data_IF_675498326236
#
_entry.id   IF_675498326236
#
_cell.length_a   1.000
_cell.length_b   1.000
_cell.length_c   1.000
_cell.angle_alpha   90.00
_cell.angle_beta   90.00
_cell.angle_gamma   90.00
#
_symmetry.space_group_name_H-M   'P 1'
#
loop_
_entity.id
_entity.type
_entity.pdbx_description
1 polymer ?
#
# COMPACT_ATOMS: atom_id res chain seq x y z
N UNK A 1 -13.85 -54.50 -36.40
CA UNK A 1 -14.68 -53.10 -35.29
C UNK A 1 -13.88 -53.57 -34.00
N UNK A 2 -12.48 -53.59 -34.06
CA UNK A 2 -11.98 -53.15 -32.24
C UNK A 2 -10.75 -51.83 -31.91
N UNK A 3 -10.51 -51.40 -33.44
CA UNK A 3 -9.55 -50.20 -33.21
C UNK A 3 -9.89 -48.47 -32.49
N UNK A 4 -11.43 -48.63 -33.09
CA UNK A 4 -12.23 -47.18 -32.75
C UNK A 4 -12.40 -47.20 -31.41
N UNK A 5 -12.20 -48.50 -30.24
CA UNK A 5 -12.95 -48.04 -29.12
C UNK A 5 -11.32 -47.87 -28.50
N UNK A 6 -10.52 -47.76 -28.66
CA UNK A 6 -9.24 -46.87 -27.90
C UNK A 6 -9.08 -45.61 -27.78
N UNK A 7 -9.22 -44.90 -29.57
CA UNK A 7 -8.85 -43.61 -29.39
C UNK A 7 -9.49 -42.82 -28.99
N UNK A 8 -11.17 -43.22 -28.77
CA UNK A 8 -12.20 -42.24 -27.77
C UNK A 8 -11.69 -42.40 -26.69
N UNK A 9 -10.95 -42.84 -25.71
CA UNK A 9 -10.95 -43.06 -24.74
C UNK A 9 -10.00 -42.12 -24.26
N UNK A 10 -8.66 -41.78 -25.30
CA UNK A 10 -7.54 -40.58 -25.28
C UNK A 10 -8.15 -39.13 -25.89
N UNK A 11 -9.53 -39.23 -26.43
CA UNK A 11 -9.57 -37.78 -26.53
C UNK A 11 -10.69 -37.36 -25.29
N UNK A 12 -11.01 -38.32 -24.34
CA UNK A 12 -11.82 -37.55 -23.09
C UNK A 12 -10.87 -37.53 -22.07
N UNK A 13 -9.63 -38.01 -21.97
CA UNK A 13 -8.45 -37.81 -20.44
C UNK A 13 -7.72 -36.50 -20.72
N UNK A 14 -8.31 -35.99 -21.44
CA UNK A 14 -7.24 -34.57 -21.86
C UNK A 14 -8.09 -32.72 -21.48
N UNK A 15 -9.37 -33.12 -20.88
CA UNK A 15 -9.49 -32.12 -20.10
C UNK A 15 -9.64 -32.03 -18.23
N UNK A 16 -7.87 -32.57 -17.88
CA UNK A 16 -7.59 -31.92 -16.85
C UNK A 16 -7.58 -29.82 -17.21
N UNK A 17 -8.92 -29.34 -16.58
CA UNK A 17 -8.51 -28.43 -16.38
C UNK A 17 -7.83 -28.10 -15.39
N UNK A 18 -6.32 -27.52 -15.22
CA UNK A 18 -5.99 -27.17 -14.22
C UNK A 18 -6.31 -25.84 -13.99
N UNK A 19 -7.20 -25.62 -13.23
CA UNK A 19 -7.54 -24.36 -12.31
C UNK A 19 -6.59 -24.38 -11.38
N UNK A 20 -5.55 -23.11 -12.23
CA UNK A 20 -4.93 -22.52 -11.11
C UNK A 20 -5.90 -21.23 -10.90
N UNK A 21 -5.57 -21.43 -9.72
CA UNK A 21 -6.42 -20.88 -8.98
C UNK A 21 -5.72 -19.35 -8.91
N UNK A 22 -6.04 -18.42 -9.75
CA UNK A 22 -6.39 -17.02 -10.45
C UNK A 22 -6.75 -16.07 -8.79
N UNK A 23 -5.53 -16.64 -8.35
CA UNK A 23 -5.53 -15.50 -7.27
C UNK A 23 -4.71 -14.40 -7.99
N UNK A 24 -5.30 -13.75 -8.69
CA UNK A 24 -4.74 -12.13 -9.23
C UNK A 24 -4.46 -11.83 -8.09
N UNK A 25 -2.95 -11.83 -7.40
CA UNK A 25 -2.52 -10.97 -6.58
C UNK A 25 -3.01 -9.37 -6.92
N UNK A 26 -3.99 -9.03 -6.88
CA UNK A 26 -3.96 -7.71 -6.94
C UNK A 26 -2.85 -6.82 -6.24
N UNK A 27 -2.13 -6.32 -7.59
CA UNK A 27 -1.17 -5.58 -7.54
C UNK A 27 -1.73 -4.12 -7.11
N UNK A 28 -1.14 -3.66 -6.45
CA UNK A 28 -1.93 -1.91 -6.32
C UNK A 28 -0.90 -1.59 -7.28
N UNK A 29 -1.12 -0.68 -8.23
CA UNK A 29 -0.44 0.00 -8.87
C UNK A 29 0.93 1.03 -8.41
N UNK A 30 2.02 0.73 -8.58
CA UNK A 30 3.55 1.51 -8.15
C UNK A 30 2.99 3.24 -9.08
N UNK A 31 3.02 4.13 -8.37
CA UNK A 31 3.40 5.16 -8.79
C UNK A 31 4.47 6.02 -8.08
N UNK A 32 4.75 7.22 -9.01
CA UNK A 32 5.87 8.24 -8.19
C UNK A 32 5.09 9.43 -7.52
N UNK A 33 5.92 9.67 -6.48
CA UNK A 33 5.48 10.94 -4.97
C UNK A 33 6.52 11.58 -4.92
N UNK A 34 6.17 12.65 -4.61
CA UNK A 34 6.88 13.62 -4.07
C UNK A 34 6.70 13.47 -2.66
N UNK A 35 7.87 13.31 -1.64
CA UNK A 35 7.44 13.36 -0.03
C UNK A 35 7.80 15.18 -0.07
N UNK A 36 6.42 15.25 0.65
CA UNK A 36 6.11 17.17 0.91
C UNK A 36 6.89 17.06 2.28
N UNK A 37 6.38 16.36 3.32
CA UNK A 37 6.08 16.56 4.98
C UNK A 37 6.19 15.46 5.51
N UNK A 38 7.21 15.10 6.50
CA UNK A 38 7.32 14.06 7.40
C UNK A 38 6.94 14.25 8.70
N UNK A 39 5.81 13.76 9.47
CA UNK A 39 5.49 14.46 11.10
C UNK A 39 5.57 12.43 11.72
N UNK A 40 5.32 12.77 13.03
CA UNK A 40 5.09 11.68 13.67
C UNK A 40 4.06 11.68 14.82
N UNK A 41 2.81 10.82 15.23
CA UNK A 41 2.44 10.89 16.41
C UNK A 41 2.82 9.66 17.00
N UNK A 42 3.23 9.98 18.33
CA UNK A 42 3.75 8.82 18.96
C UNK A 42 4.63 7.28 18.28
N UNK A 43 4.37 6.32 18.07
CA UNK A 43 5.02 5.33 17.27
C UNK A 43 4.37 5.32 15.90
N UNK A 44 4.06 6.23 15.50
CA UNK A 44 3.39 5.83 13.89
C UNK A 44 4.35 7.32 13.09
N UNK A 45 4.91 6.93 12.19
CA UNK A 45 5.29 8.18 11.05
C UNK A 45 4.22 8.96 9.86
N UNK A 46 4.07 9.98 10.44
CA UNK A 46 3.11 10.01 9.32
C UNK A 46 3.38 10.68 7.99
N UNK A 47 3.44 10.23 6.83
CA UNK A 47 3.95 10.83 5.54
C UNK A 47 2.91 11.74 4.80
N UNK A 48 3.62 12.42 4.32
CA UNK A 48 2.68 13.29 3.33
C UNK A 48 3.10 12.95 1.90
N UNK A 49 2.53 12.56 0.89
CA UNK A 49 2.98 12.21 -0.30
C UNK A 49 2.29 13.38 -1.07
N UNK A 50 2.82 13.70 -2.17
CA UNK A 50 1.84 13.85 -2.96
C UNK A 50 2.64 13.82 -4.72
N UNK A 51 1.63 13.28 -5.78
CA UNK A 51 1.05 13.11 -6.86
C UNK A 51 0.62 13.81 -7.90
N UNK A 52 0.98 14.76 -8.54
CA UNK A 52 0.43 15.62 -9.24
C UNK A 52 -0.45 16.70 -8.37
N UNK A 53 -1.41 16.98 -9.12
CA UNK A 53 -1.93 17.67 -7.75
C UNK A 53 -2.66 17.03 -6.05
N UNK A 54 -2.89 15.55 -6.10
CA UNK A 54 -2.77 14.85 -4.80
C UNK A 54 -2.15 15.04 -4.14
N UNK A 55 -2.68 15.29 -2.93
CA UNK A 55 -2.09 14.71 -1.61
C UNK A 55 -2.23 13.74 -0.99
N UNK A 56 -1.58 12.56 -0.27
CA UNK A 56 -1.59 11.42 -0.07
C UNK A 56 -0.82 11.27 1.88
N UNK A 57 -1.77 11.23 2.35
CA UNK A 57 -1.38 10.88 3.89
C UNK A 57 -1.19 9.18 4.11
N UNK A 58 -0.26 8.98 4.86
CA UNK A 58 0.54 7.46 4.72
C UNK A 58 0.69 7.40 6.09
N UNK A 59 0.60 6.19 6.60
CA UNK A 59 0.90 5.81 8.19
C UNK A 59 1.83 4.75 8.21
N UNK A 60 2.74 4.70 9.23
CA UNK A 60 3.88 3.38 8.85
C UNK A 60 4.29 3.65 10.91
N UNK A 61 3.97 2.49 11.23
CA UNK A 61 4.64 1.92 12.40
C UNK A 61 5.83 2.28 12.39
N UNK A 62 6.46 3.00 13.32
CA UNK A 62 7.78 3.47 13.77
C UNK A 62 8.11 1.78 13.72
N UNK A 63 9.27 1.39 13.60
CA UNK A 63 9.92 -0.02 13.65
C UNK A 63 11.52 -0.07 13.81
N UNK A 64 11.96 -0.82 15.19
CA UNK A 64 13.61 -0.69 15.41
C UNK A 64 14.33 -1.22 14.26
N UNK A 65 13.25 -2.05 13.46
CA UNK A 65 14.15 -2.74 12.05
C UNK A 65 14.34 -1.84 10.97
N UNK A 66 15.74 -1.06 11.15
CA UNK A 66 16.30 0.15 9.74
C UNK A 66 16.26 -0.62 8.96
N UNK A 67 16.12 -1.77 8.13
CA UNK A 67 15.96 -2.77 7.16
C UNK A 67 15.57 -1.89 6.06
N UNK A 68 16.07 -1.16 5.27
CA UNK A 68 15.49 -0.14 3.77
C UNK A 68 16.34 1.49 3.65
N UNK A 69 15.78 1.90 2.83
CA UNK A 69 16.33 3.18 2.21
C UNK A 69 15.28 4.10 3.06
N UNK A 70 16.74 5.47 3.74
CA UNK A 70 15.37 6.13 4.34
C UNK A 70 14.57 6.93 3.18
N UNK A 71 13.11 7.40 3.74
CA UNK A 71 12.80 8.57 3.15
C UNK A 71 12.96 10.04 3.57
N UNK A 72 13.70 10.83 2.43
CA UNK A 72 13.68 12.33 2.52
C UNK A 72 12.55 13.01 2.35
N UNK A 73 12.48 14.16 2.77
CA UNK A 73 11.73 15.68 2.39
C UNK A 73 11.95 15.91 0.91
N UNK A 74 11.32 16.57 0.27
CA UNK A 74 11.20 16.71 -1.30
C UNK A 74 12.41 15.91 -2.31
N UNK A 75 12.46 14.48 -1.79
CA UNK A 75 12.57 13.46 -2.98
C UNK A 75 11.37 12.86 -3.27
N UNK A 76 11.48 11.94 -4.82
CA UNK A 76 10.35 11.14 -4.92
C UNK A 76 10.91 9.60 -4.85
N UNK A 77 9.64 8.87 -4.54
CA UNK A 77 9.99 7.27 -4.18
C UNK A 77 8.74 6.95 -5.17
N UNK A 78 8.69 5.59 -5.86
CA UNK A 78 7.56 4.79 -6.39
C UNK A 78 7.61 4.02 -5.10
N UNK A 79 5.95 4.40 -5.22
CA UNK A 79 5.36 4.09 -3.96
C UNK A 79 3.87 3.24 -4.26
N UNK A 80 4.03 2.20 -3.60
CA UNK A 80 2.36 1.26 -3.80
C UNK A 80 1.76 1.65 -2.38
N UNK A 81 0.95 2.41 -2.82
CA UNK A 81 -0.05 2.97 -1.43
C UNK A 81 -1.58 1.96 -1.49
N UNK A 82 -1.95 1.58 -0.33
CA UNK A 82 -2.80 0.96 -0.51
C UNK A 82 -3.79 1.46 0.64
N UNK A 83 -4.90 1.67 0.88
CA UNK A 83 -6.18 2.20 1.75
C UNK A 83 -6.40 1.71 3.03
N UNK A 84 -6.45 2.29 3.83
CA UNK A 84 -6.92 1.24 4.97
C UNK A 84 -8.36 1.78 4.96
N UNK A 85 -9.09 2.36 4.15
CA UNK A 85 -10.54 2.21 3.67
C UNK A 85 -10.62 1.41 3.04
N UNK A 86 -11.61 0.02 3.35
CA UNK A 86 -11.98 -0.64 1.89
C UNK A 86 -13.19 -0.01 1.59
N UNK A 87 -13.19 0.94 0.35
CA UNK A 87 -14.01 1.67 -0.32
C UNK A 87 -15.07 0.88 -0.53
N UNK A 88 -14.74 -0.52 -0.75
CA UNK A 88 -15.66 -1.32 -2.06
C UNK A 88 -16.66 -2.07 -1.02
N UNK A 89 -16.55 -1.50 0.36
CA UNK A 89 -17.07 -1.97 1.66
C UNK A 89 -18.08 -1.29 2.42
N UNK A 90 -17.57 0.23 1.94
CA UNK A 90 -18.20 1.85 2.30
C UNK A 90 -19.01 2.10 1.67
N UNK A 91 -20.82 1.83 1.38
CA UNK A 91 -21.44 2.72 0.90
C UNK A 91 -21.91 3.87 1.32
N UNK A 92 -21.36 5.22 1.03
CA UNK A 92 -21.53 6.66 1.63
C UNK A 92 -20.79 7.18 2.00
N UNK A 93 -21.00 8.35 2.46
CA UNK A 93 -19.88 9.49 2.68
C UNK A 93 -19.71 9.05 4.30
N UNK A 94 -19.04 8.28 4.96
CA UNK A 94 -18.26 7.99 6.25
C UNK A 94 -17.48 8.86 7.04
N UNK A 95 -18.35 9.55 7.78
CA UNK A 95 -17.93 10.48 8.80
C UNK A 95 -16.97 9.74 10.03
N UNK A 96 -15.70 9.58 9.56
CA UNK A 96 -14.78 8.76 10.38
C UNK A 96 -13.90 10.16 10.50
N UNK A 97 -13.93 10.36 12.13
CA UNK A 97 -12.55 11.39 12.60
C UNK A 97 -11.39 11.14 12.68
N UNK A 98 -11.33 9.60 12.34
CA UNK A 98 -9.91 8.70 12.36
C UNK A 98 -9.32 7.12 12.40
N UNK A 99 -8.51 6.65 12.09
CA UNK A 99 -8.46 5.11 11.93
C UNK A 99 -7.13 4.95 12.84
N UNK A 100 -7.27 3.97 13.81
CA UNK A 100 -6.83 3.27 14.70
C UNK A 100 -5.59 2.46 14.11
N UNK A 101 -3.93 2.86 14.72
CA UNK A 101 -2.95 2.33 13.81
C UNK A 101 -2.05 1.40 14.86
N UNK A 102 -2.14 0.58 15.16
CA UNK A 102 -1.45 -0.03 16.42
C UNK A 102 -1.62 0.59 17.64
N UNK A 103 -2.82 1.16 17.93
CA UNK A 103 -3.25 1.67 19.17
C UNK A 103 -3.47 3.21 19.37
N UNK A 104 -2.75 3.73 18.33
CA UNK A 104 -2.53 5.45 17.59
C UNK A 104 -3.87 5.78 17.07
N UNK A 105 -4.81 6.51 17.54
CA UNK A 105 -5.47 7.44 17.40
C UNK A 105 -5.22 7.88 15.76
N UNK A 106 -5.36 8.17 14.43
CA UNK A 106 -4.55 8.82 13.44
C UNK A 106 -5.90 9.79 12.63
N UNK A 107 -6.01 10.93 12.76
CA UNK A 107 -6.46 11.59 12.75
C UNK A 107 -6.97 12.13 10.74
N UNK A 108 -7.76 12.00 10.33
CA UNK A 108 -8.11 12.32 8.62
C UNK A 108 -8.06 13.75 8.42
N UNK A 109 -7.90 14.77 7.52
CA UNK A 109 -7.63 15.77 7.19
C UNK A 109 -8.93 16.63 5.93
N UNK A 110 -10.22 17.17 6.94
CA UNK A 110 -11.40 17.23 6.10
C UNK A 110 -11.82 18.67 5.67
N UNK A 111 -10.96 19.73 5.69
CA UNK A 111 -11.10 20.86 4.93
C UNK A 111 -10.19 21.15 3.93
N UNK A 112 -9.73 20.12 3.07
CA UNK A 112 -9.01 20.51 1.49
C UNK A 112 -8.88 19.40 0.87
N UNK A 113 -7.98 18.32 1.30
CA UNK A 113 -7.03 17.62 0.71
C UNK A 113 -7.07 15.98 1.11
N UNK A 114 -7.44 15.60 2.43
CA UNK A 114 -6.97 14.09 2.44
C UNK A 114 -8.34 13.33 3.69
N UNK A 115 -9.15 12.69 3.16
CA UNK A 115 -10.38 11.80 3.31
C UNK A 115 -9.48 10.48 3.68
N UNK A 116 -8.66 9.95 3.45
CA UNK A 116 -8.35 8.95 3.71
C UNK A 116 -6.86 8.58 4.18
N UNK A 117 -6.29 7.46 5.06
CA UNK A 117 -5.26 6.93 5.27
C UNK A 117 -4.90 5.73 4.58
N UNK A 118 -3.49 5.93 3.90
CA UNK A 118 -2.66 4.46 3.13
C UNK A 118 -1.56 4.38 4.40
N UNK A 119 -1.61 2.76 4.27
CA UNK A 119 0.17 2.37 4.07
C UNK A 119 0.54 2.00 3.25
N UNK A 120 1.74 1.44 3.15
CA UNK A 120 2.17 1.61 1.86
C UNK A 120 3.22 0.54 1.96
N UNK A 121 2.97 -0.55 0.78
CA UNK A 121 3.37 -2.17 1.02
C UNK A 121 5.29 -2.43 0.48
N UNK A 122 5.37 -1.41 -0.48
CA UNK A 122 7.04 -1.22 -0.85
C UNK A 122 7.80 -0.64 -0.10
N UNK A 123 7.17 -0.12 0.95
CA UNK A 123 7.63 0.94 2.05
C UNK A 123 8.32 0.35 3.03
N UNK A 124 8.60 -1.03 3.26
CA UNK A 124 9.22 -1.88 3.82
C UNK A 124 10.61 -1.43 4.30
N UNK A 125 10.96 -0.89 5.57
CA UNK A 125 11.92 -0.47 5.66
C UNK A 125 12.85 1.28 6.14
N UNK A 126 11.63 1.86 5.45
CA UNK A 126 11.60 3.31 5.74
C UNK A 126 11.74 3.64 7.06
N UNK A 127 13.02 3.91 7.70
CA UNK A 127 13.26 4.26 9.05
C UNK A 127 13.17 6.51 8.21
N UNK A 128 12.31 6.77 9.08
CA UNK A 128 12.65 8.34 8.78
C UNK A 128 13.51 8.68 9.46
N UNK A 129 14.89 9.35 8.77
CA UNK A 129 15.97 10.19 9.65
C UNK A 129 15.34 11.23 10.33
N UNK A 130 15.80 11.62 11.49
CA UNK A 130 15.27 12.77 12.27
C UNK A 130 16.20 13.89 11.76
N UNK A 131 15.31 15.22 11.93
CA UNK A 131 15.47 16.48 11.39
C UNK A 131 16.71 16.59 11.51
N UNK A 132 17.34 16.50 12.49
CA UNK A 132 18.50 17.11 13.24
C UNK A 132 19.65 16.22 12.84
N UNK A 133 19.93 15.16 12.60
CA UNK A 133 21.00 14.77 11.65
C UNK A 133 21.66 15.39 10.41
N UNK A 134 21.60 16.77 9.89
CA UNK A 134 22.76 17.62 9.64
C UNK A 134 23.81 18.37 10.70
N UNK A 135 24.25 18.12 11.18
CA UNK A 135 25.75 18.56 10.82
C UNK A 135 26.58 18.03 10.44
N UNK A 136 27.40 18.47 9.32
CA UNK A 136 28.72 17.87 8.76
C UNK A 136 28.78 16.72 7.83
N UNK A 137 28.76 17.19 6.67
CA UNK A 137 30.08 16.89 5.79
C UNK A 137 29.64 18.03 5.04
#
# INVERSE_FOLDING_TARGET
MKIYLGILFILLFSIKVHSQSLFDTIHNPVYRYKIQRIDSVESVYIIYAKRDEKLFKIASKKNNSNVGIPIRKRRYYDLELISHLDVSRISGKLHIGGISIGGVLIELEGKKVIWDLFYCKNLVGLYVTSPNQFTKD
#
